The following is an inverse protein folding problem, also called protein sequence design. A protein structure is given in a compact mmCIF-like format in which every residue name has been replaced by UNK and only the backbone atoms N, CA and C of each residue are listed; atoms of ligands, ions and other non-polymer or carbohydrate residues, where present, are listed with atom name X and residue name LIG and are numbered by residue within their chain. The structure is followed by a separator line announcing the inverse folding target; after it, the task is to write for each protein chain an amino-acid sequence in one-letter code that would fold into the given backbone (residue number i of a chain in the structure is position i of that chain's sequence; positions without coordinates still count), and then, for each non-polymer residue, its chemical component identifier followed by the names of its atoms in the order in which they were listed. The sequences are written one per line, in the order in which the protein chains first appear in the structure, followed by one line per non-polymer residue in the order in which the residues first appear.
data_IF_783681931447
#
_entry.id   IF_783681931447
#
_cell.length_a   1.000
_cell.length_b   1.000
_cell.length_c   1.000
_cell.angle_alpha   90.00
_cell.angle_beta   90.00
_cell.angle_gamma   90.00
#
_symmetry.space_group_name_H-M   'P 1'
#
loop_
_entity.id
_entity.type
_entity.pdbx_description
1 polymer ?
#
# COMPACT_ATOMS: atom_id res chain seq x y z
N UNK A 1 6.14 3.02 -4.85
CA UNK A 1 5.85 3.24 -3.05
C UNK A 1 5.10 4.53 -2.77
N UNK A 2 5.70 5.58 -3.80
CA UNK A 2 4.97 7.01 -3.27
C UNK A 2 3.20 6.29 -3.65
N UNK A 3 2.63 5.54 -4.66
CA UNK A 3 1.31 5.32 -4.75
C UNK A 3 0.71 4.57 -3.44
N UNK A 4 1.45 3.63 -2.69
CA UNK A 4 0.81 3.16 -1.86
C UNK A 4 0.40 4.19 -0.17
N UNK A 5 1.71 5.40 -0.43
CA UNK A 5 1.54 6.46 0.55
C UNK A 5 0.78 7.38 0.46
N UNK A 6 0.03 7.61 -0.73
CA UNK A 6 -0.89 8.41 -1.64
C UNK A 6 -2.56 7.74 -1.80
N UNK A 7 -2.27 6.74 -2.57
CA UNK A 7 -3.56 6.36 -3.01
C UNK A 7 -4.81 5.76 -2.06
N UNK A 8 -6.14 5.64 -2.10
CA UNK A 8 -7.02 4.86 -1.32
C UNK A 8 -7.16 3.70 -2.35
N UNK A 9 -8.24 2.63 -1.47
CA UNK A 9 -8.70 1.08 -2.30
C UNK A 9 -9.58 1.87 -3.62
N UNK A 10 -10.16 2.86 -3.83
CA UNK A 10 -10.62 3.15 -5.32
C UNK A 10 -9.71 3.49 -6.01
N UNK A 11 -8.68 4.61 -5.87
CA UNK A 11 -7.94 5.14 -6.35
C UNK A 11 -6.61 4.08 -7.34
N UNK A 12 -6.31 3.36 -6.52
CA UNK A 12 -5.18 2.03 -6.32
C UNK A 12 -5.76 1.16 -7.95
N UNK A 13 -7.76 0.73 -7.64
CA UNK A 13 -8.20 -0.04 -8.60
C UNK A 13 -8.22 1.11 -9.85
N UNK A 14 -8.41 1.61 -9.59
CA UNK A 14 -8.48 2.94 -11.08
C UNK A 14 -7.13 3.39 -11.41
N UNK A 15 -6.23 3.39 -10.39
CA UNK A 15 -4.85 4.00 -11.21
C UNK A 15 -3.66 3.03 -11.36
N UNK A 16 -3.77 1.66 -10.88
CA UNK A 16 -2.61 0.89 -10.73
C UNK A 16 -3.74 -0.59 -11.30
N UNK A 17 -4.74 -0.68 -10.90
CA UNK A 17 -5.12 -2.39 -11.40
C UNK A 17 -5.59 -2.45 -13.02
N UNK A 18 -6.31 -0.77 -12.94
CA UNK A 18 -7.50 -0.90 -14.04
C UNK A 18 -6.35 -0.09 -15.74
N UNK A 19 -4.72 0.33 -15.15
CA UNK A 19 -3.97 0.68 -16.01
C UNK A 19 -3.42 -0.18 -16.58
N UNK A 20 -3.39 -0.03 -17.62
CA UNK A 20 -2.69 -1.19 -18.70
C UNK A 20 -0.85 -1.29 -18.49
N UNK A 21 -0.82 0.35 -18.72
CA UNK A 21 0.74 0.52 -18.34
C UNK A 21 1.51 -0.09 -17.49
N UNK A 22 0.39 0.46 -16.37
CA UNK A 22 1.32 -0.31 -14.63
C UNK A 22 0.98 -1.80 -14.50
N UNK A 23 0.66 -2.56 -15.31
CA UNK A 23 0.28 -3.78 -15.33
C UNK A 23 1.53 -4.53 -15.98
N UNK A 24 2.02 -3.69 -16.77
CA UNK A 24 3.66 -4.58 -17.20
C UNK A 24 4.37 -4.50 -16.38
N UNK A 25 4.43 -2.92 -15.27
CA UNK A 25 5.28 -2.85 -14.21
C UNK A 25 5.26 -4.13 -12.95
N UNK A 26 3.80 -4.22 -12.42
CA UNK A 26 3.48 -5.43 -11.90
C UNK A 26 3.80 -6.46 -12.05
N UNK A 27 3.90 -6.66 -13.56
CA UNK A 27 4.71 -8.01 -13.82
C UNK A 27 6.01 -8.25 -13.49
N UNK A 28 7.00 -7.49 -13.62
CA UNK A 28 8.02 -7.20 -13.30
C UNK A 28 8.57 -7.65 -11.70
N UNK A 29 7.49 -6.83 -10.81
CA UNK A 29 7.57 -6.90 -9.60
C UNK A 29 6.87 -7.40 -8.80
N UNK A 30 6.96 -8.53 -8.76
CA UNK A 30 5.43 -9.17 -8.34
C UNK A 30 5.30 -8.86 -6.90
N UNK A 31 6.16 -8.45 -5.95
CA UNK A 31 6.23 -8.26 -4.46
C UNK A 31 5.10 -6.71 -4.63
N UNK A 32 5.64 -5.74 -5.61
CA UNK A 32 4.54 -4.60 -5.33
C UNK A 32 2.73 -5.13 -5.51
N UNK A 33 2.70 -6.07 -6.44
CA UNK A 33 1.64 -6.43 -6.63
C UNK A 33 0.94 -7.06 -5.77
N UNK A 34 1.67 -8.13 -4.69
CA UNK A 34 1.52 -8.88 -3.91
C UNK A 34 0.97 -7.36 -2.39
N UNK A 35 1.71 -6.32 -2.15
CA UNK A 35 1.53 -5.39 -1.55
C UNK A 35 -0.05 -4.82 -2.22
N UNK A 36 -0.04 -4.18 -3.02
CA UNK A 36 -1.41 -3.43 -3.69
C UNK A 36 -2.68 -4.32 -3.34
N UNK A 37 -2.40 -6.02 -3.54
CA UNK A 37 -3.70 -6.83 -3.42
C UNK A 37 -3.82 -7.16 -1.89
N UNK A 38 -2.92 -6.93 -1.16
CA UNK A 38 -3.03 -6.92 0.39
C UNK A 38 -3.52 -6.02 0.86
N UNK A 39 -3.23 -4.77 0.39
CA UNK A 39 -3.90 -3.49 0.84
C UNK A 39 -5.50 -2.90 0.29
N UNK A 40 -5.42 -3.63 -0.67
CA UNK A 40 -7.04 -4.28 -1.14
C UNK A 40 -7.73 -4.94 -0.77
N UNK A 41 -7.52 -5.71 0.19
CA UNK A 41 -7.79 -6.95 0.63
C UNK A 41 -8.31 -5.75 2.32
N UNK A 42 -7.87 -5.08 2.72
CA UNK A 42 -7.26 -4.41 3.58
C UNK A 42 -6.87 -5.67 5.40
N UNK A 43 -5.74 -6.64 4.37
CA UNK A 43 -5.12 -7.14 5.26
C UNK A 43 -3.73 -6.10 5.12
N UNK A 44 -3.74 -5.45 5.92
CA UNK A 44 -2.55 -3.93 6.34
C UNK A 44 -1.49 -4.96 7.02
N UNK A 45 -1.69 -6.01 7.88
CA UNK A 45 -0.61 -6.60 8.80
C UNK A 45 0.18 -7.25 7.92
N UNK A 46 -0.30 -8.08 6.72
CA UNK A 46 0.51 -8.78 5.57
C UNK A 46 1.57 -7.55 4.77
N UNK A 47 0.61 -6.94 4.62
CA UNK A 47 0.49 -5.89 3.51
C UNK A 47 2.09 -4.74 4.07
N UNK A 48 1.83 -4.46 5.64
CA UNK A 48 3.00 -3.90 5.94
C UNK A 48 4.43 -5.40 6.42
N UNK A 49 3.85 -6.31 6.71
CA UNK A 49 5.08 -7.39 6.80
C UNK A 49 5.96 -7.51 4.88
N UNK A 50 5.16 -7.62 4.30
CA UNK A 50 5.98 -7.26 3.02
C UNK A 50 6.19 -6.20 2.55
N UNK A 51 6.06 -5.08 2.86
CA UNK A 51 6.59 -3.60 2.81
C UNK A 51 7.55 -3.58 3.38
N UNK A 52 7.92 -4.35 4.82
CA UNK A 52 9.23 -4.29 5.57
C UNK A 52 10.74 -4.96 4.69
N UNK A 53 10.19 -6.26 4.12
CA UNK A 53 10.66 -7.50 3.49
C UNK A 53 11.22 -6.55 2.47
N UNK A 54 10.70 -5.67 1.82
CA UNK A 54 11.08 -4.82 0.64
C UNK A 54 11.69 -4.08 1.13
N UNK A 55 11.82 -3.03 2.45
CA UNK A 55 12.50 -1.79 3.13
C UNK A 55 13.76 -2.56 2.73
N UNK A 56 13.90 -3.38 3.60
CA UNK A 56 15.69 -4.34 3.89
C UNK A 56 16.34 -4.36 2.32
N UNK A 57 15.87 -4.79 1.59
CA UNK A 57 15.96 -4.66 0.05
C UNK A 57 16.63 -2.92 -0.67
N UNK A 58 15.97 -2.13 -0.02
CA UNK A 58 15.69 -0.65 -0.78
C UNK A 58 16.95 0.12 0.48
N UNK A 59 17.21 -0.42 1.29
CA UNK A 59 18.02 0.06 2.49
C UNK A 59 19.65 -0.37 1.38
N UNK A 60 19.13 -1.40 0.95
CA UNK A 60 20.78 -1.57 0.34
C UNK A 60 21.21 -0.72 -0.87
N UNK A 61 20.25 0.14 -1.28
CA UNK A 61 20.43 0.75 -1.92
C UNK A 61 21.25 1.93 -1.64
N UNK A 62 22.15 2.68 -2.57
CA UNK A 62 22.43 3.86 -1.55
C UNK A 62 22.43 5.44 -1.54
N UNK A 63 21.37 5.48 -2.52
CA UNK A 63 20.50 6.54 -3.01
C UNK A 63 19.10 6.41 -2.40
N UNK A 64 18.88 5.35 -2.43
CA UNK A 64 17.05 5.22 -1.68
C UNK A 64 16.93 5.31 -0.02
N UNK A 65 18.31 4.43 0.14
CA UNK A 65 18.56 4.35 1.79
C UNK A 65 17.91 5.48 2.70
N UNK A 66 18.04 6.38 2.38
CA UNK A 66 18.11 7.67 3.41
C UNK A 66 16.06 8.12 3.58
N UNK A 67 15.69 7.84 2.08
CA UNK A 67 14.42 8.36 1.75
C UNK A 67 13.30 7.10 2.21
N UNK A 68 13.89 6.16 2.35
CA UNK A 68 12.74 4.72 2.48
C UNK A 68 12.57 5.19 3.91
N UNK A 69 13.54 5.16 5.05
CA UNK A 69 12.75 5.98 6.37
C UNK A 69 11.63 6.03 6.29
N UNK A 70 11.89 7.88 5.37
CA UNK A 70 10.64 8.88 5.55
C UNK A 70 9.26 8.35 4.51
N UNK A 71 9.62 7.58 3.13
CA UNK A 71 8.40 6.69 3.19
C UNK A 71 7.77 6.00 3.38
N UNK A 72 8.57 4.99 4.19
CA UNK A 72 8.37 3.97 5.26
C UNK A 72 7.12 4.48 6.77
N UNK A 73 7.61 5.55 7.21
CA UNK A 73 6.94 6.29 8.22
C UNK A 73 5.45 7.27 7.73
N UNK A 74 5.70 7.54 6.19
CA UNK A 74 4.15 8.04 5.70
C UNK A 74 3.57 7.17 5.27
N UNK A 75 3.81 5.85 4.81
CA UNK A 75 2.68 5.23 4.75
C UNK A 75 2.48 4.01 5.58
N UNK A 76 3.03 3.61 6.66
CA UNK A 76 2.52 3.19 7.84
C UNK A 76 1.30 4.51 8.58
N UNK A 77 1.91 5.75 8.70
CA UNK A 77 0.51 6.73 9.21
C UNK A 77 -0.69 6.82 8.51
N UNK A 78 -0.17 6.96 7.12
CA UNK A 78 -1.79 6.88 6.33
C UNK A 78 -2.32 5.82 5.85
N UNK A 79 -1.92 4.43 6.17
CA UNK A 79 -2.32 2.99 6.50
C UNK A 79 -3.37 3.22 7.65
N UNK A 80 -2.67 3.38 8.73
CA UNK A 80 -2.98 3.55 10.01
C UNK A 80 -4.81 4.60 10.19
N UNK A 81 -4.69 5.28 9.88
CA UNK A 81 -5.41 6.78 9.44
C UNK A 81 -6.51 6.06 8.53
N UNK A 82 -6.44 4.93 7.25
CA UNK A 82 -7.20 4.59 6.35
C UNK A 82 -8.04 3.84 7.39
N UNK A 83 -7.11 2.89 7.94
CA UNK A 83 -7.69 1.83 8.96
C UNK A 83 -8.93 1.91 9.72
N UNK A 84 -8.55 3.27 10.27
CA UNK A 84 -9.59 4.02 11.07
C UNK A 84 -10.51 4.81 10.52
N UNK A 85 -10.49 4.73 9.45
CA UNK A 85 -11.63 5.68 8.33
C UNK A 85 -12.73 4.51 7.71
N UNK A 86 -12.18 3.00 7.45
CA UNK A 86 -12.88 2.05 7.25
C UNK A 86 -13.80 1.62 8.71
N UNK A 87 -12.71 1.35 9.55
CA UNK A 87 -13.97 0.81 11.09
C UNK A 87 -14.83 2.05 10.99
N UNK A 88 -14.58 3.08 11.09
CA UNK A 88 -16.09 4.47 10.94
C UNK A 88 -17.49 3.96 10.18
N UNK A 89 -16.92 3.00 9.07
CA UNK A 89 -17.72 2.81 8.18
C UNK A 89 -19.03 1.75 8.68
N UNK A 90 -18.26 0.52 9.30
CA UNK A 90 -18.42 -0.40 9.86
C UNK A 90 -19.52 -0.20 10.99
N UNK A 91 -19.66 0.81 11.53
CA UNK A 91 -20.59 1.34 12.65
C UNK A 91 -21.88 2.17 12.68
N UNK A 92 -22.45 1.83 11.07
CA UNK A 92 -23.54 1.72 11.09
C UNK A 92 -24.02 0.53 10.73
N UNK A 93 -24.82 -0.37 12.09
CA UNK A 93 -25.34 -1.69 11.48
C UNK A 93 -26.97 -0.98 10.99
N UNK A 94 -26.99 -1.47 9.65
CA UNK A 94 -28.34 -1.98 9.45
C UNK A 94 -29.39 -2.15 10.03
N UNK A 95 -30.11 -0.73 11.07
CA UNK A 95 -31.72 -1.58 11.29
C UNK A 95 -32.75 -0.12 10.80
N UNK A 96 -33.71 -0.26 9.59
CA UNK A 96 -34.61 -0.45 10.21
C UNK A 96 -35.14 -0.20 11.19
#
# INVERSE_FOLDING_TARGET
MCALATFNRQELQKNIISSSSFKLFLELEPQVRDIIFKFYESKYASCLKLLDEMKDNLLLDLYLAPHVRTLYTQIRNRALIQVRHTQRDQSEPSYM
#
